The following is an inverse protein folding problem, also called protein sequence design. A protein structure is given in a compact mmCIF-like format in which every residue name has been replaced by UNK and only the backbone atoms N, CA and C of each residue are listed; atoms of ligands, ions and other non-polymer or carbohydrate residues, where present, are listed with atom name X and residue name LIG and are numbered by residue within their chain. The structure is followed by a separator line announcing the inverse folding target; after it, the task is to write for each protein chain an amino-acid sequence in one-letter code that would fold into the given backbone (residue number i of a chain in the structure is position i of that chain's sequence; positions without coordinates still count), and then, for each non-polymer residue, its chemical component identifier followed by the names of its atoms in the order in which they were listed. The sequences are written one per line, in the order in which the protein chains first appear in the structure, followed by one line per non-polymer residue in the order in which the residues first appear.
data_IF_389364060214
#
_entry.id   IF_389364060214
#
_cell.length_a   1.000
_cell.length_b   1.000
_cell.length_c   1.000
_cell.angle_alpha   90.00
_cell.angle_beta   90.00
_cell.angle_gamma   90.00
#
_symmetry.space_group_name_H-M   'P 1'
#
loop_
_entity.id
_entity.type
_entity.pdbx_description
1 polymer ?
#
# COMPACT_ATOMS: atom_id res chain seq x y z
N UNK A 1 -20.39 7.14 -50.69
CA UNK A 1 -18.77 8.05 -50.34
C UNK A 1 -18.86 9.34 -49.16
N UNK A 2 -18.98 8.32 -48.10
CA UNK A 2 -19.04 8.95 -47.08
C UNK A 2 -18.20 8.09 -45.59
N UNK A 3 -17.52 9.61 -44.79
CA UNK A 3 -17.21 9.14 -43.59
C UNK A 3 -15.95 8.31 -43.28
N UNK A 4 -14.80 8.96 -43.38
CA UNK A 4 -13.53 7.62 -42.88
C UNK A 4 -13.38 9.26 -42.01
N UNK A 5 -13.48 10.28 -41.80
CA UNK A 5 -13.17 10.81 -41.10
C UNK A 5 -13.49 11.27 -39.81
N UNK A 6 -14.82 10.68 -39.47
CA UNK A 6 -14.80 10.92 -38.09
C UNK A 6 -14.60 9.95 -36.82
N UNK A 7 -14.17 9.05 -37.24
CA UNK A 7 -13.96 7.63 -36.69
C UNK A 7 -12.12 7.75 -35.71
N UNK A 8 -11.41 8.73 -36.78
CA UNK A 8 -10.17 9.04 -36.20
C UNK A 8 -9.77 10.44 -35.03
N UNK A 9 -11.45 11.06 -35.12
CA UNK A 9 -11.16 12.17 -34.26
C UNK A 9 -11.75 11.48 -32.53
N UNK A 10 -12.77 11.06 -32.56
CA UNK A 10 -13.36 10.19 -31.36
C UNK A 10 -11.95 9.09 -30.69
N UNK A 11 -11.22 8.36 -31.27
CA UNK A 11 -10.13 7.46 -30.90
C UNK A 11 -8.55 8.35 -30.16
N UNK A 12 -8.68 9.63 -30.71
CA UNK A 12 -7.86 10.69 -30.22
C UNK A 12 -8.38 11.48 -28.91
N UNK A 13 -9.61 11.85 -28.73
CA UNK A 13 -9.99 12.34 -27.76
C UNK A 13 -10.35 11.09 -26.36
N UNK A 14 -10.51 9.51 -26.26
CA UNK A 14 -10.50 8.75 -25.67
C UNK A 14 -9.58 8.56 -24.95
N UNK A 15 -8.43 8.42 -25.55
CA UNK A 15 -6.98 7.76 -25.15
C UNK A 15 -6.33 8.52 -23.93
N UNK A 16 -6.37 10.23 -23.77
CA UNK A 16 -6.00 11.06 -23.02
C UNK A 16 -6.87 10.72 -21.55
N UNK A 17 -8.18 10.68 -21.75
CA UNK A 17 -8.98 10.61 -20.31
C UNK A 17 -8.45 9.57 -19.55
N UNK A 18 -8.48 8.22 -20.55
CA UNK A 18 -7.75 7.06 -20.20
C UNK A 18 -6.42 7.22 -19.41
N UNK A 19 -5.85 7.45 -19.77
CA UNK A 19 -4.24 7.94 -19.51
C UNK A 19 -4.66 8.47 -17.81
N UNK A 20 -5.08 9.58 -18.14
CA UNK A 20 -5.52 10.63 -16.86
C UNK A 20 -6.22 9.88 -15.80
N UNK A 21 -7.03 9.14 -15.70
CA UNK A 21 -7.53 7.95 -14.70
C UNK A 21 -6.85 7.22 -14.11
N UNK A 22 -6.04 6.10 -14.97
CA UNK A 22 -5.05 5.56 -14.77
C UNK A 22 -3.87 6.11 -13.75
N UNK A 23 -3.31 7.34 -14.42
CA UNK A 23 -2.89 7.84 -12.81
C UNK A 23 -3.37 8.86 -11.87
N UNK A 24 -4.67 9.20 -11.93
CA UNK A 24 -5.16 9.08 -10.62
C UNK A 24 -5.19 8.27 -9.32
N UNK A 25 -6.00 6.92 -10.33
CA UNK A 25 -6.14 5.61 -9.60
C UNK A 25 -4.39 4.85 -8.19
N UNK A 26 -3.65 4.99 -9.62
CA UNK A 26 -2.11 4.92 -8.90
C UNK A 26 -1.89 5.69 -8.04
N UNK A 27 -1.97 7.28 -7.96
CA UNK A 27 -1.57 7.94 -6.73
C UNK A 27 -2.62 7.73 -5.91
N UNK A 28 -3.97 7.10 -5.38
CA UNK A 28 -4.64 7.21 -4.68
C UNK A 28 -4.47 5.89 -4.03
N UNK A 29 -3.83 4.79 -4.91
CA UNK A 29 -3.38 3.16 -3.99
C UNK A 29 -2.40 3.62 -3.56
N UNK A 30 -1.22 4.65 -4.15
CA UNK A 30 -0.27 4.59 -3.42
C UNK A 30 -0.19 5.11 -1.67
N UNK A 31 -1.11 6.17 -2.06
CA UNK A 31 -1.60 7.19 -0.85
C UNK A 31 -1.87 6.22 -0.05
N UNK A 32 -2.87 5.29 -0.33
CA UNK A 32 -3.45 4.76 0.66
C UNK A 32 -2.31 3.47 1.61
N UNK A 33 -1.19 2.61 0.30
CA UNK A 33 -0.06 2.16 1.15
C UNK A 33 0.84 3.04 2.33
N UNK A 34 0.84 4.52 1.70
CA UNK A 34 1.56 5.35 2.24
C UNK A 34 0.88 5.43 3.94
N UNK A 35 -0.62 5.58 3.93
CA UNK A 35 -1.04 6.09 4.73
C UNK A 35 -1.01 4.92 5.76
N UNK A 36 -1.31 3.42 5.52
CA UNK A 36 -1.25 2.16 5.92
C UNK A 36 0.25 2.56 6.68
N UNK A 37 1.38 2.52 5.93
CA UNK A 37 2.33 2.60 6.61
C UNK A 37 2.87 3.33 7.60
N UNK A 38 2.47 4.90 7.79
CA UNK A 38 2.15 5.68 8.93
C UNK A 38 1.63 5.14 9.63
N UNK A 39 0.50 4.97 9.75
CA UNK A 39 -0.23 4.07 10.71
C UNK A 39 0.28 3.28 11.22
N UNK A 40 1.58 2.52 10.48
CA UNK A 40 2.45 1.63 11.46
C UNK A 40 3.70 2.25 12.35
N UNK A 41 3.75 3.01 11.87
CA UNK A 41 4.75 3.93 12.61
C UNK A 41 4.36 4.83 13.77
N UNK A 42 2.70 5.16 13.77
CA UNK A 42 2.44 6.13 14.82
C UNK A 42 1.96 4.81 16.00
N UNK A 43 1.78 3.89 15.26
CA UNK A 43 1.11 2.41 16.35
C UNK A 43 2.65 2.27 17.13
N UNK A 44 3.55 2.30 16.50
CA UNK A 44 5.01 2.11 17.21
C UNK A 44 5.58 3.30 18.22
N UNK A 45 5.06 4.78 17.76
CA UNK A 45 5.19 5.72 19.09
C UNK A 45 3.77 5.64 19.89
N UNK A 46 2.46 5.04 19.46
CA UNK A 46 1.88 5.56 19.99
C UNK A 46 2.05 4.37 21.42
N UNK A 47 2.33 3.56 21.18
CA UNK A 47 2.92 1.86 21.54
C UNK A 47 3.19 1.64 23.42
N UNK A 48 2.26 1.38 24.62
CA UNK A 48 3.08 1.66 25.92
C UNK A 48 4.43 1.03 25.68
N UNK A 49 4.75 -0.34 24.50
CA UNK A 49 5.91 -0.73 24.80
C UNK A 49 7.67 0.16 24.59
N UNK A 50 7.39 1.73 24.84
CA UNK A 50 8.42 2.45 24.61
C UNK A 50 8.39 3.00 26.22
N UNK A 51 7.85 2.47 26.78
CA UNK A 51 7.60 3.44 28.61
C UNK A 51 8.86 2.23 29.61
N UNK A 52 9.26 1.37 28.76
CA UNK A 52 10.02 0.22 29.54
C UNK A 52 11.23 0.03 29.10
N UNK A 53 11.40 -0.53 28.35
CA UNK A 53 12.66 -0.64 27.41
C UNK A 53 13.11 -0.47 26.26
N UNK A 54 14.26 -0.67 25.71
CA UNK A 54 14.49 -0.10 24.19
C UNK A 54 14.57 -1.69 23.69
N UNK A 55 13.50 -2.32 23.46
CA UNK A 55 13.12 -3.95 22.46
C UNK A 55 14.05 -3.47 21.65
N UNK A 56 14.93 -4.18 21.18
CA UNK A 56 15.28 -4.22 19.35
C UNK A 56 14.22 -4.34 18.12
N UNK A 57 12.91 -4.98 18.73
CA UNK A 57 12.02 -5.13 17.84
C UNK A 57 11.30 -3.46 17.56
N UNK A 58 11.30 -3.05 18.15
CA UNK A 58 11.29 -0.95 17.94
C UNK A 58 11.97 -0.82 16.21
N UNK A 59 12.99 -1.10 16.39
CA UNK A 59 13.64 -0.80 15.04
C UNK A 59 13.75 -1.77 14.35
N UNK A 60 13.39 -3.07 14.22
CA UNK A 60 13.03 -3.77 13.28
C UNK A 60 12.03 -3.17 12.66
N UNK A 61 11.12 -2.59 13.59
CA UNK A 61 9.33 -2.65 12.73
C UNK A 61 9.28 -1.05 12.60
N UNK A 62 10.39 -0.13 12.46
CA UNK A 62 10.71 1.13 12.37
C UNK A 62 11.41 0.48 10.39
N UNK A 63 12.13 -0.29 10.93
CA UNK A 63 12.84 -0.38 9.41
C UNK A 63 11.89 -1.21 8.45
N UNK A 64 10.79 -2.16 9.02
CA UNK A 64 9.83 -2.74 7.97
C UNK A 64 8.68 -1.69 7.34
N UNK A 65 8.77 -1.11 8.21
CA UNK A 65 7.54 0.48 7.64
C UNK A 65 8.31 1.23 6.99
N UNK A 66 9.01 1.48 7.36
CA UNK A 66 10.33 2.35 6.34
C UNK A 66 10.27 1.68 4.85
N UNK A 67 11.00 0.33 5.05
CA UNK A 67 10.78 -0.37 3.80
C UNK A 67 9.24 -0.31 2.56
N UNK A 68 8.26 -0.50 3.57
CA UNK A 68 6.60 -0.65 3.20
C UNK A 68 6.85 0.49 2.51
N UNK A 69 7.26 2.01 2.97
CA UNK A 69 6.68 3.40 2.55
C UNK A 69 7.61 3.35 1.21
N UNK A 70 8.75 3.07 1.31
CA UNK A 70 9.93 3.04 0.34
C UNK A 70 9.24 2.33 -1.02
N UNK A 71 8.68 1.22 -0.88
CA UNK A 71 7.69 0.14 -2.33
C UNK A 71 7.12 1.12 -2.49
N UNK A 72 5.87 1.11 -1.70
CA UNK A 72 4.72 2.91 -1.74
C UNK A 72 5.29 3.83 -2.96
N UNK A 73 6.08 4.55 -2.69
CA UNK A 73 6.71 5.20 -3.54
C UNK A 73 6.89 4.76 -5.02
N UNK A 74 7.83 3.34 -4.94
CA UNK A 74 8.25 2.74 -6.45
C UNK A 74 6.76 2.29 -6.82
N UNK A 75 5.41 1.92 -6.00
CA UNK A 75 4.34 1.79 -6.65
C UNK A 75 3.47 3.43 -7.36
N UNK A 76 4.20 4.23 -6.77
CA UNK A 76 3.41 5.58 -7.13
C UNK A 76 4.25 6.08 -8.45
N UNK A 77 5.39 5.51 -8.02
CA UNK A 77 6.01 6.08 -10.10
C UNK A 77 5.69 5.35 -11.15
N UNK A 78 4.79 3.97 -11.11
CA UNK A 78 4.22 3.55 -11.27
C UNK A 78 4.82 1.83 -12.21
N UNK A 79 5.89 1.15 -11.68
CA UNK A 79 6.29 0.27 -11.24
C UNK A 79 5.88 -0.74 -11.68
N UNK A 80 5.51 -1.64 -12.35
CA UNK A 80 4.39 -2.91 -12.75
C UNK A 80 5.11 -3.99 -11.77
N UNK A 81 6.47 -3.80 -11.23
CA UNK A 81 6.46 -4.98 -10.32
C UNK A 81 6.72 -4.47 -8.90
N UNK A 82 6.43 -3.17 -8.34
CA UNK A 82 6.83 -3.02 -7.09
C UNK A 82 5.36 -3.18 -6.52
N UNK A 83 4.22 -3.24 -7.37
CA UNK A 83 2.48 -3.76 -7.01
C UNK A 83 3.25 -5.08 -6.09
N UNK A 84 3.77 -5.98 -6.75
CA UNK A 84 4.02 -7.83 -6.49
C UNK A 84 5.12 -7.82 -5.07
N UNK A 85 5.53 -7.07 -5.35
CA UNK A 85 7.31 -6.85 -4.36
C UNK A 85 6.64 -6.39 -3.24
N UNK A 86 5.60 -5.20 -3.03
CA UNK A 86 4.84 -4.91 -2.11
C UNK A 86 4.09 -5.89 -1.44
N UNK A 87 3.32 -6.59 -2.20
CA UNK A 87 2.23 -7.64 -1.47
C UNK A 87 2.95 -8.66 -0.77
N UNK A 88 4.21 -9.04 -1.40
CA UNK A 88 5.29 -10.09 -1.02
C UNK A 88 6.08 -9.80 0.05
N UNK A 89 6.31 -8.54 0.56
CA UNK A 89 6.55 -7.99 1.50
C UNK A 89 5.52 -7.85 2.76
N UNK A 90 4.41 -7.13 2.26
CA UNK A 90 3.17 -7.58 3.36
C UNK A 90 3.14 -7.95 3.86
N UNK A 91 2.33 -9.85 3.11
CA UNK A 91 2.24 -10.96 3.11
C UNK A 91 2.82 -11.43 4.64
N UNK A 92 4.68 -11.66 4.17
CA UNK A 92 5.97 -11.78 5.20
C UNK A 92 5.45 -11.27 6.19
N UNK A 93 5.51 -9.80 6.22
CA UNK A 93 4.98 -9.31 7.60
C UNK A 93 4.24 -9.10 8.13
N UNK A 94 3.00 -8.79 7.81
CA UNK A 94 2.19 -8.93 8.42
C UNK A 94 1.86 -10.44 9.44
N UNK A 95 2.34 -11.42 8.80
CA UNK A 95 2.29 -12.60 9.14
C UNK A 95 3.55 -12.85 10.43
N UNK A 96 4.67 -12.20 10.23
CA UNK A 96 5.37 -12.04 11.37
C UNK A 96 5.10 -11.42 12.59
N UNK A 97 3.86 -10.78 12.60
CA UNK A 97 3.37 -9.42 13.41
C UNK A 97 2.45 -10.60 13.67
N UNK A 98 1.69 -11.27 13.18
CA UNK A 98 0.42 -12.34 13.83
C UNK A 98 1.12 -13.20 14.89
N UNK A 99 1.80 -13.71 13.74
CA UNK A 99 2.19 -14.89 14.52
C UNK A 99 3.69 -15.09 15.42
N UNK A 100 4.73 -14.53 14.94
CA UNK A 100 6.23 -14.57 15.99
C UNK A 100 6.16 -13.62 16.73
N UNK A 101 6.01 -12.62 16.39
CA UNK A 101 6.25 -11.47 17.17
C UNK A 101 5.92 -11.66 18.28
N UNK A 102 4.02 -11.41 19.04
CA UNK A 102 3.67 -12.19 19.86
C UNK A 102 4.02 -13.39 20.97
N UNK A 103 4.43 -14.45 19.73
CA UNK A 103 4.54 -15.90 20.59
C UNK A 103 6.36 -15.84 21.06
N UNK A 104 7.15 -15.28 20.19
CA UNK A 104 8.34 -15.03 20.83
C UNK A 104 9.08 -14.01 21.55
N UNK A 105 8.08 -12.59 21.72
CA UNK A 105 8.50 -11.21 22.69
C UNK A 105 7.68 -10.43 23.46
N UNK A 106 6.53 -11.27 22.93
CA UNK A 106 5.34 -10.88 24.19
C UNK A 106 5.03 -9.45 23.30
N UNK A 107 5.07 -9.40 22.42
CA UNK A 107 4.49 -8.10 21.75
C UNK A 107 3.27 -7.04 21.76
N UNK A 108 2.66 -6.15 22.81
CA UNK A 108 1.52 -5.76 23.04
C UNK A 108 1.14 -5.00 21.40
N UNK A 109 0.66 -6.13 20.57
CA UNK A 109 0.29 -5.86 19.32
C UNK A 109 -1.40 -4.94 19.42
N UNK A 110 -1.62 -3.72 18.81
CA UNK A 110 -2.98 -2.91 18.81
C UNK A 110 -3.37 -4.09 17.37
N UNK A 111 -4.40 -4.56 17.55
CA UNK A 111 -5.46 -5.58 16.59
C UNK A 111 -5.81 -4.36 16.18
N UNK A 112 -6.97 -3.47 16.61
CA UNK A 112 -7.55 -2.77 15.92
C UNK A 112 -6.76 -1.92 14.82
N UNK A 113 -5.12 -1.18 15.31
CA UNK A 113 -4.34 -0.38 14.71
C UNK A 113 -3.92 -1.00 13.29
N UNK A 114 -3.93 -2.44 13.65
CA UNK A 114 -3.33 -3.65 12.95
C UNK A 114 -4.16 -3.84 11.58
N UNK A 115 -5.20 -4.45 11.90
CA UNK A 115 -6.62 -4.49 11.44
C UNK A 115 -7.03 -3.70 10.61
N UNK A 116 -7.06 -1.87 10.55
CA UNK A 116 -7.25 -0.52 9.93
C UNK A 116 -6.06 -0.81 9.15
N UNK A 117 -4.85 -1.15 9.38
CA UNK A 117 -3.72 -1.17 7.76
C UNK A 117 -3.80 -2.24 6.95
N UNK A 118 -4.34 -3.19 7.37
CA UNK A 118 -4.77 -4.75 6.66
C UNK A 118 -5.83 -4.29 5.43
N UNK A 119 -6.86 -3.50 6.26
CA UNK A 119 -8.16 -2.81 5.14
C UNK A 119 -7.78 -1.67 4.64
N UNK A 120 -6.84 -0.90 4.81
CA UNK A 120 -6.16 0.02 4.12
C UNK A 120 -5.17 -0.65 2.77
N UNK A 121 -4.59 -1.95 2.99
CA UNK A 121 -3.89 -2.23 2.45
C UNK A 121 -4.71 -2.84 0.89
N UNK A 122 -5.64 -3.86 1.70
CA UNK A 122 -6.61 -4.50 0.76
C UNK A 122 -7.68 -3.45 -0.23
N UNK A 123 -7.70 -2.43 0.40
CA UNK A 123 -8.57 -1.48 -0.45
C UNK A 123 -7.73 -0.68 -1.48
N UNK A 124 -6.39 -0.27 -1.08
CA UNK A 124 -5.90 0.27 -2.12
C UNK A 124 -5.40 -0.84 -3.54
N UNK A 125 -4.99 -2.35 -2.77
CA UNK A 125 -5.02 -3.21 -3.75
C UNK A 125 -6.45 -3.84 -4.96
N UNK A 126 -7.46 -3.22 -4.33
CA UNK A 126 -9.06 -2.94 -4.96
C UNK A 126 -8.98 -2.01 -5.64
N UNK A 127 -8.16 -0.93 -5.36
CA UNK A 127 -8.38 0.48 -6.49
C UNK A 127 -7.51 -0.15 -7.88
N UNK A 128 -6.36 -0.95 -7.25
CA UNK A 128 -4.87 -1.10 -7.99
C UNK A 128 -5.21 -2.68 -8.95
N UNK A 129 -6.20 -3.06 -8.77
CA UNK A 129 -6.86 -4.15 -9.74
C UNK A 129 -8.32 -4.26 -10.37
N UNK A 130 -9.01 -3.45 -10.08
CA UNK A 130 -10.29 -2.98 -10.18
C UNK A 130 -10.28 -3.29 -11.60
N UNK A 131 -11.05 -3.79 -12.48
CA UNK A 131 -10.93 -4.22 -13.72
C UNK A 131 -11.60 -3.12 -14.27
N UNK A 132 -11.41 -2.41 -14.82
CA UNK A 132 -12.24 -1.35 -16.19
C UNK A 132 -13.52 -1.81 -16.50
N UNK A 133 -14.44 -1.89 -16.06
CA UNK A 133 -15.86 -1.82 -16.63
C UNK A 133 -15.73 -0.98 -17.77
N UNK A 134 -15.33 -1.44 -19.21
CA UNK A 134 -15.66 -0.97 -20.77
C UNK A 134 -17.23 -0.49 -20.76
#
# INVERSE_FOLDING_TARGET
MTDVTDTHKENSLLTPKVCLRKRGERKLSAGLLFLASALGILNLLISPTIIGHRTPLFSVNMGAYLLLAAVAWLVYQGFPLAKTIYAALAVVWYTALLFFLPHRFGQLLDLYMLFMQLVLIAIAYVVLLAPRHR
#
